data_IF_615083273749
#
_entry.id   IF_615083273749
#
_cell.length_a   1.000
_cell.length_b   1.000
_cell.length_c   1.000
_cell.angle_alpha   90.00
_cell.angle_beta   90.00
_cell.angle_gamma   90.00
#
_symmetry.space_group_name_H-M   'P 1'
#
loop_
_entity.id
_entity.type
_entity.pdbx_description
1 polymer ?
#
# COMPACT_ATOMS: atom_id res chain seq x y z
N UNK A 1 -6.65 8.09 9.01
CA UNK A 1 -7.30 8.27 10.38
C UNK A 1 -6.23 6.38 11.09
N UNK A 2 -6.14 6.62 11.95
CA UNK A 2 -5.61 4.75 12.34
C UNK A 2 -6.77 4.17 13.08
N UNK A 3 -6.73 3.16 12.97
CA UNK A 3 -7.36 2.23 14.05
C UNK A 3 -6.70 2.02 15.10
N UNK A 4 -7.76 1.73 16.06
CA UNK A 4 -7.67 1.42 17.37
C UNK A 4 -8.48 0.01 17.73
N UNK A 5 -7.83 -0.65 19.25
CA UNK A 5 -8.49 -1.79 20.27
C UNK A 5 -10.11 -1.90 19.51
N UNK A 6 -10.68 -0.87 20.00
CA UNK A 6 -11.95 -0.25 19.66
C UNK A 6 -12.37 -0.43 18.28
N UNK A 7 -11.93 0.00 17.51
CA UNK A 7 -12.58 -0.28 15.84
C UNK A 7 -12.62 -1.92 15.79
N UNK A 8 -11.62 -2.96 16.46
CA UNK A 8 -11.70 -4.30 16.53
C UNK A 8 -13.33 -5.16 16.98
N UNK A 9 -13.24 -5.74 16.07
CA UNK A 9 -14.57 -6.56 16.48
C UNK A 9 -14.20 -7.79 17.18
N UNK A 10 -15.17 -8.46 17.95
CA UNK A 10 -14.59 -9.60 19.07
C UNK A 10 -14.44 -10.75 17.85
N UNK A 11 -13.83 -11.78 18.70
CA UNK A 11 -13.69 -12.83 17.15
C UNK A 11 -14.98 -13.41 17.05
N UNK A 12 -15.69 -14.18 18.05
CA UNK A 12 -16.72 -14.55 17.75
C UNK A 12 -17.92 -13.52 16.72
N UNK A 13 -17.50 -12.96 16.88
CA UNK A 13 -18.62 -11.70 16.00
C UNK A 13 -18.12 -11.52 14.66
N UNK A 14 -16.95 -11.46 14.54
CA UNK A 14 -16.17 -11.58 13.19
C UNK A 14 -15.93 -12.73 12.40
N UNK A 15 -16.31 -13.56 13.02
CA UNK A 15 -16.45 -15.25 12.26
C UNK A 15 -18.00 -15.65 11.53
N UNK A 16 -18.99 -14.67 12.45
CA UNK A 16 -20.09 -14.20 11.63
C UNK A 16 -20.13 -13.49 10.11
N UNK A 17 -19.64 -12.10 10.21
CA UNK A 17 -19.36 -11.57 9.26
C UNK A 17 -18.19 -12.04 8.44
N UNK A 18 -17.52 -13.01 8.63
CA UNK A 18 -16.10 -13.50 7.85
C UNK A 18 -16.68 -13.08 6.13
N UNK A 19 -17.84 -13.77 5.61
CA UNK A 19 -17.83 -14.28 4.39
C UNK A 19 -18.16 -13.18 3.90
N UNK A 20 -18.59 -11.81 4.53
CA UNK A 20 -19.53 -10.66 4.06
C UNK A 20 -17.58 -9.87 3.92
N UNK A 21 -17.38 -9.56 4.71
CA UNK A 21 -16.07 -8.96 4.74
C UNK A 21 -15.31 -9.17 4.02
N UNK A 22 -15.02 -10.53 3.77
CA UNK A 22 -14.11 -11.01 2.37
C UNK A 22 -14.46 -10.97 1.29
N UNK A 23 -16.35 -10.99 0.85
CA UNK A 23 -16.06 -10.27 -0.47
C UNK A 23 -16.22 -8.28 -0.55
N UNK A 24 -16.61 -7.79 0.68
CA UNK A 24 -16.46 -6.48 0.19
C UNK A 24 -14.88 -6.10 -0.26
N UNK A 25 -14.08 -6.87 0.83
CA UNK A 25 -12.66 -6.73 0.57
C UNK A 25 -11.94 -7.19 -1.21
N UNK A 26 -12.56 -8.19 -1.39
CA UNK A 26 -11.75 -8.23 -2.69
C UNK A 26 -12.06 -7.68 -3.83
N UNK A 27 -13.58 -7.28 -3.39
CA UNK A 27 -13.86 -6.10 -4.81
C UNK A 27 -13.76 -4.90 -4.67
N UNK A 28 -13.02 -4.31 -3.16
CA UNK A 28 -12.31 -3.17 -2.91
C UNK A 28 -11.11 -3.17 -3.62
N UNK A 29 -10.24 -4.71 -3.25
CA UNK A 29 -8.64 -4.64 -3.57
C UNK A 29 -8.30 -4.54 -5.45
N UNK A 30 -9.84 -5.30 -6.21
CA UNK A 30 -10.21 -5.46 -7.36
C UNK A 30 -9.47 -4.07 -7.92
N UNK A 31 -10.13 -2.94 -7.51
CA UNK A 31 -10.48 -1.56 -7.89
C UNK A 31 -8.64 -1.01 -7.10
N UNK A 32 -7.82 -1.71 -6.07
CA UNK A 32 -7.23 -0.83 -5.92
C UNK A 32 -5.82 -1.64 -6.69
N UNK A 33 -6.00 -2.48 -7.29
CA UNK A 33 -4.98 -2.75 -7.51
C UNK A 33 -4.49 -2.69 -8.74
N UNK A 34 -3.20 -2.44 -8.87
CA UNK A 34 -2.31 -2.65 -10.28
C UNK A 34 -1.38 -3.08 -10.54
N UNK A 35 -1.61 -3.68 -11.94
CA UNK A 35 -0.52 -4.76 -12.34
C UNK A 35 0.93 -3.52 -13.41
N UNK A 36 1.82 -3.38 -12.35
CA UNK A 36 2.96 -2.39 -12.83
C UNK A 36 3.62 -3.59 -14.32
N UNK A 37 4.15 -4.10 -14.03
CA UNK A 37 4.48 -5.03 -15.03
C UNK A 37 4.70 -6.25 -14.38
N UNK A 38 5.51 -7.28 -14.94
CA UNK A 38 5.72 -8.46 -15.23
C UNK A 38 6.63 -9.03 -13.43
N UNK A 39 7.02 -8.47 -13.39
CA UNK A 39 7.63 -8.72 -11.62
C UNK A 39 7.08 -7.30 -10.32
N UNK A 40 6.10 -6.96 -11.18
CA UNK A 40 5.58 -5.86 -9.96
C UNK A 40 4.00 -5.35 -10.14
N UNK A 41 3.57 -5.99 -9.05
CA UNK A 41 2.34 -4.93 -8.71
C UNK A 41 2.27 -3.96 -7.61
N UNK A 42 1.45 -3.34 -7.44
CA UNK A 42 0.48 -2.49 -6.03
C UNK A 42 -0.41 -2.67 -5.71
N UNK A 43 -0.47 -2.65 -4.56
CA UNK A 43 -1.84 -2.20 -3.96
C UNK A 43 -2.20 -1.01 -3.16
N UNK A 44 -2.80 0.03 -3.24
CA UNK A 44 -3.04 1.29 -3.11
C UNK A 44 -4.07 0.77 -1.59
N UNK A 45 -3.89 1.20 -0.74
CA UNK A 45 -4.17 0.82 1.26
C UNK A 45 -5.45 1.77 1.00
N UNK A 46 -6.44 0.89 1.97
CA UNK A 46 -7.56 1.68 2.37
C UNK A 46 -7.42 1.46 4.03
N UNK A 47 -8.29 2.16 4.79
CA UNK A 47 -8.80 1.63 6.38
C UNK A 47 -9.54 0.44 5.98
N UNK A 48 -10.97 -0.06 4.88
CA UNK A 48 -11.16 -1.51 4.92
C UNK A 48 -9.70 -2.41 4.18
N UNK A 49 -9.24 -2.29 3.74
CA UNK A 49 -8.18 -3.25 3.76
C UNK A 49 -7.56 -3.52 4.58
N UNK A 50 -6.70 -3.13 5.20
CA UNK A 50 -5.85 -2.96 6.41
C UNK A 50 -6.49 -3.54 7.72
N UNK A 51 -7.84 -2.50 7.92
CA UNK A 51 -8.94 -3.14 9.00
C UNK A 51 -8.80 -4.72 8.98
N UNK A 52 -9.02 -5.49 7.46
CA UNK A 52 -9.09 -6.58 7.35
C UNK A 52 -7.96 -7.30 7.15
N UNK A 53 -6.76 -7.17 6.83
CA UNK A 53 -5.86 -7.74 7.26
C UNK A 53 -5.31 -8.17 8.77
N UNK A 54 -5.77 -7.08 9.63
CA UNK A 54 -5.59 -6.84 11.15
C UNK A 54 -6.34 -7.93 11.81
N UNK A 55 -7.63 -7.76 11.07
CA UNK A 55 -8.93 -9.12 11.61
C UNK A 55 -8.71 -10.68 11.23
N UNK A 56 -7.88 -10.92 10.31
CA UNK A 56 -7.45 -11.92 9.52
C UNK A 56 -6.28 -12.41 10.45
N UNK A 57 -5.59 -11.60 10.58
CA UNK A 57 -4.11 -12.00 11.07
C UNK A 57 -5.02 -12.55 12.75
N UNK A 58 -5.66 -11.95 13.66
CA UNK A 58 -6.14 -12.10 14.39
C UNK A 58 -6.82 -13.58 14.72
N UNK A 59 -7.64 -13.46 13.56
CA UNK A 59 -8.29 -14.57 13.36
C UNK A 59 -7.83 -15.96 12.94
N UNK A 60 -6.77 -15.95 12.11
CA UNK A 60 -5.89 -17.17 11.69
C UNK A 60 -5.20 -17.27 12.82
N UNK A 61 -4.16 -16.78 13.71
CA UNK A 61 -3.24 -16.92 14.47
C UNK A 61 -4.08 -16.94 16.20
N UNK A 62 -5.40 -16.80 15.84
CA UNK A 62 -5.86 -16.69 17.58
C UNK A 62 -5.54 -15.95 18.70
N UNK A 63 -5.03 -14.77 18.09
CA UNK A 63 -4.36 -13.66 18.70
C UNK A 63 -5.25 -13.38 19.54
N UNK A 64 -5.04 -13.47 21.20
CA UNK A 64 -6.00 -13.24 22.55
C UNK A 64 -4.86 -11.91 23.23
N UNK A 65 -3.77 -12.00 23.22
CA UNK A 65 -2.72 -11.06 24.10
C UNK A 65 -3.07 -9.40 23.47
N UNK A 66 -3.61 -8.30 24.59
CA UNK A 66 -3.59 -7.42 24.28
C UNK A 66 -2.38 -6.32 23.95
N UNK A 67 -1.47 -6.48 24.30
CA UNK A 67 0.01 -6.11 24.16
C UNK A 67 0.19 -6.87 22.28
N UNK A 68 0.32 -7.77 22.35
CA UNK A 68 0.04 -8.59 21.26
C UNK A 68 -0.07 -7.87 19.58
N UNK A 69 -2.02 -7.44 20.15
CA UNK A 69 -2.79 -6.83 19.44
C UNK A 69 -2.60 -5.35 19.46
N UNK A 70 -1.84 -4.90 20.05
CA UNK A 70 -1.35 -3.55 20.31
C UNK A 70 0.04 -3.02 19.14
N UNK A 71 1.09 -4.14 19.48
CA UNK A 71 1.95 -4.01 18.50
C UNK A 71 1.67 -4.56 16.70
N UNK A 72 1.47 -5.43 16.78
CA UNK A 72 0.09 -5.31 15.54
C UNK A 72 -0.52 -4.26 14.68
N UNK A 73 -1.23 -3.75 15.77
CA UNK A 73 -1.98 -2.13 14.99
C UNK A 73 -1.10 -0.99 14.90
N UNK A 74 0.14 -1.18 15.63
CA UNK A 74 0.79 -0.21 15.24
C UNK A 74 1.27 -0.52 13.57
N UNK A 75 2.20 -1.87 13.81
CA UNK A 75 2.39 -1.77 12.23
C UNK A 75 1.41 -1.69 10.94
N UNK A 76 0.19 -1.93 11.29
CA UNK A 76 -0.37 -2.08 10.62
C UNK A 76 -1.10 -1.04 10.20
N UNK A 77 -1.08 0.08 11.28
CA UNK A 77 -1.51 1.26 10.87
C UNK A 77 -0.46 2.30 10.02
N UNK A 78 0.75 1.56 10.04
CA UNK A 78 1.79 2.71 9.08
C UNK A 78 1.24 2.33 7.47
N UNK A 79 0.35 1.11 7.41
CA UNK A 79 -0.31 1.58 6.01
C UNK A 79 -1.08 2.44 6.05
N UNK A 80 -2.12 2.80 6.90
CA UNK A 80 -3.15 3.74 6.78
C UNK A 80 -2.36 5.11 6.16
N UNK A 81 -2.75 5.89 5.20
CA UNK A 81 -2.74 6.95 4.76
C UNK A 81 -2.72 8.11 5.75
N UNK A 82 -2.21 8.69 5.83
CA UNK A 82 -1.87 10.26 6.74
C UNK A 82 -3.02 10.99 6.26
N UNK A 83 -2.94 12.17 6.84
CA UNK A 83 -3.53 13.78 6.03
C UNK A 83 -2.82 13.96 4.54
N UNK A 84 -3.85 14.05 4.09
CA UNK A 84 -3.53 14.73 2.18
C UNK A 84 -2.22 13.75 1.82
N UNK A 85 -2.46 12.56 1.88
CA UNK A 85 -1.72 11.40 1.42
C UNK A 85 -2.20 9.79 0.96
N UNK A 86 -1.96 9.28 -0.21
CA UNK A 86 -2.28 7.90 -0.37
C UNK A 86 -1.12 6.84 0.33
N UNK A 87 -1.76 5.75 0.29
CA UNK A 87 -0.46 4.45 0.59
C UNK A 87 -0.50 3.58 -0.36
N UNK A 88 0.40 2.59 -0.73
CA UNK A 88 0.34 1.69 -1.39
C UNK A 88 1.14 0.28 -0.66
N UNK A 89 1.32 -0.64 -0.46
CA UNK A 89 1.76 -1.94 -0.71
C UNK A 89 2.54 -1.86 -1.86
N UNK A 90 4.12 -1.82 -2.42
CA UNK A 90 4.77 -2.55 -3.83
C UNK A 90 4.82 -3.78 -3.27
N UNK A 91 4.72 -4.64 -4.53
CA UNK A 91 4.93 -6.48 -4.22
C UNK A 91 6.26 -6.55 -5.59
N UNK A 92 7.30 -7.39 -4.98
CA UNK A 92 8.53 -7.74 -6.48
C UNK A 92 8.17 -9.32 -6.64
N UNK A 93 7.26 -9.77 -7.60
CA UNK A 93 6.68 -10.68 -7.65
C UNK A 93 7.57 -11.59 -8.94
N UNK A 94 8.51 -12.01 -8.54
CA UNK A 94 8.97 -13.21 -8.86
C UNK A 94 9.29 -14.71 -8.85
N UNK A 95 8.65 -15.40 -9.59
CA UNK A 95 8.62 -16.98 -8.78
C UNK A 95 9.26 -17.28 -8.55
N UNK A 96 11.06 -17.13 -9.21
CA UNK A 96 11.89 -18.30 -8.87
C UNK A 96 12.46 -17.25 -7.85
N UNK A 97 13.14 -18.14 -6.62
CA UNK A 97 13.43 -17.37 -5.22
C UNK A 97 15.01 -16.58 -6.09
N UNK A 98 15.53 -17.46 -6.54
CA UNK A 98 17.21 -17.13 -6.75
C UNK A 98 17.19 -15.84 -7.70
N UNK A 99 16.32 -15.83 -8.52
CA UNK A 99 16.28 -14.59 -9.44
C UNK A 99 15.00 -13.37 -8.91
N UNK A 100 14.23 -13.56 -7.92
CA UNK A 100 14.58 -12.68 -7.00
C UNK A 100 15.18 -11.73 -6.49
N UNK A 101 15.75 -12.89 -5.62
CA UNK A 101 17.21 -12.36 -4.50
C UNK A 101 18.33 -11.70 -5.73
N UNK A 102 18.91 -11.96 -6.70
CA UNK A 102 19.28 -11.30 -7.71
C UNK A 102 18.75 -10.17 -8.38
N UNK A 103 17.53 -9.98 -8.38
CA UNK A 103 16.93 -8.63 -8.69
C UNK A 103 16.46 -7.63 -7.89
N UNK A 104 16.01 -8.23 -6.63
CA UNK A 104 15.97 -7.35 -5.42
C UNK A 104 17.56 -6.69 -5.12
N UNK A 105 18.86 -7.21 -5.09
CA UNK A 105 20.07 -6.96 -5.25
C UNK A 105 20.59 -5.53 -6.06
N UNK A 106 19.47 -5.54 -7.34
CA UNK A 106 19.64 -4.27 -8.44
C UNK A 106 18.82 -3.25 -8.40
N UNK A 107 17.79 -3.04 -7.29
CA UNK A 107 17.16 -2.30 -7.09
C UNK A 107 16.96 -1.78 -5.71
N UNK A 108 18.20 -1.61 -5.43
CA UNK A 108 18.00 -1.12 -3.52
C UNK A 108 17.73 0.24 -3.99
N UNK A 109 16.68 0.98 -2.82
CA UNK A 109 16.01 2.07 -2.86
C UNK A 109 15.15 2.59 -3.70
N UNK A 110 14.27 1.04 -3.55
CA UNK A 110 13.15 1.26 -4.77
C UNK A 110 11.96 2.10 -4.62
N UNK A 111 11.89 2.21 -3.13
CA UNK A 111 10.74 2.57 -1.96
C UNK A 111 10.61 3.88 -2.28
N UNK A 112 12.05 4.54 -2.76
CA UNK A 112 12.04 6.07 -2.97
C UNK A 112 11.94 6.46 -4.42
N UNK A 113 11.61 5.62 -5.39
CA UNK A 113 11.94 5.73 -6.80
C UNK A 113 10.33 5.76 -7.43
N UNK A 114 9.15 4.97 -6.30
CA UNK A 114 7.91 4.82 -7.20
C UNK A 114 7.33 5.96 -7.12
N UNK A 115 6.77 6.57 -8.38
CA UNK A 115 6.14 7.88 -8.42
C UNK A 115 4.73 7.68 -8.98
N UNK A 116 3.98 9.07 -8.49
CA UNK A 116 2.49 9.41 -9.47
C UNK A 116 2.72 10.91 -10.18
N UNK A 117 2.40 10.65 -11.47
CA UNK A 117 2.45 11.56 -12.61
C UNK A 117 1.06 11.99 -13.25
N UNK A 118 0.72 12.78 -13.06
CA UNK A 118 -0.31 13.56 -13.24
C UNK A 118 -0.13 15.17 -14.13
N UNK A 119 -0.42 15.59 -14.90
CA UNK A 119 -0.50 16.57 -15.57
C UNK A 119 1.29 16.94 -15.79
N UNK A 120 1.70 17.70 -15.12
CA UNK A 120 3.42 18.25 -14.77
C UNK A 120 3.93 17.70 -13.24
N UNK A 121 2.65 17.17 -12.67
CA UNK A 121 3.27 17.06 -11.44
C UNK A 121 3.83 15.71 -11.14
N UNK A 122 4.81 15.62 -10.11
CA UNK A 122 5.42 14.25 -9.73
C UNK A 122 4.97 14.28 -7.98
N UNK A 123 4.58 13.42 -7.56
CA UNK A 123 4.65 12.80 -6.23
C UNK A 123 5.16 11.48 -5.91
N UNK A 124 6.67 11.51 -5.13
CA UNK A 124 7.37 10.92 -5.28
C UNK A 124 7.25 10.01 -4.08
N UNK A 125 7.27 8.56 -3.91
CA UNK A 125 7.36 7.84 -2.97
C UNK A 125 8.22 8.23 -1.30
N UNK A 126 8.22 7.88 -0.24
CA UNK A 126 8.58 7.19 0.22
C UNK A 126 7.99 5.83 1.31
N UNK A 127 9.29 4.92 1.95
CA UNK A 127 8.98 3.96 3.21
C UNK A 127 9.15 4.59 4.72
N UNK A 128 8.46 4.71 5.77
CA UNK A 128 8.06 4.95 7.17
C UNK A 128 9.28 4.00 8.04
N UNK A 129 10.06 4.74 8.61
CA UNK A 129 11.08 3.82 9.42
C UNK A 129 12.03 3.19 8.32
N UNK A 130 12.33 3.22 6.97
CA UNK A 130 13.43 3.20 6.40
C UNK A 130 14.54 3.93 6.93
N UNK A 131 14.99 3.50 8.13
CA UNK A 131 16.72 3.31 8.61
C UNK A 131 17.10 2.53 8.12
N UNK A 132 18.11 2.75 6.74
CA UNK A 132 19.25 2.35 5.84
C UNK A 132 19.36 0.87 7.29
N UNK A 133 19.39 0.14 6.79
CA UNK A 133 19.81 -1.29 7.23
C UNK A 133 21.03 -0.75 6.54
N UNK A 134 22.26 -0.34 7.08
CA UNK A 134 23.52 -0.13 6.13
C UNK A 134 24.11 -1.41 5.86
N UNK A 135 23.62 -2.64 6.20
CA UNK A 135 24.37 -3.79 6.48
C UNK A 135 23.37 -4.66 5.00
N UNK A 136 22.70 -4.57 4.46
CA UNK A 136 21.62 -5.06 3.56
C UNK A 136 22.36 -4.93 2.26
N UNK A 137 22.46 -5.32 1.47
CA UNK A 137 23.12 -5.46 -0.14
C UNK A 137 21.85 -5.62 -0.93
N UNK A 138 20.59 -5.68 -0.31
CA UNK A 138 19.62 -6.09 -1.41
C UNK A 138 18.43 -5.33 -0.50
N UNK A 139 17.23 -5.39 -1.53
CA UNK A 139 15.55 -4.21 -0.93
C UNK A 139 15.28 -5.92 -0.67
N UNK A 140 14.12 -5.34 0.38
CA UNK A 140 13.12 -6.26 0.68
C UNK A 140 12.23 -6.68 -0.72
N UNK A 141 10.67 -7.49 -0.83
CA UNK A 141 10.26 -7.89 -1.99
C UNK A 141 8.91 -7.01 -1.75
N UNK A 142 9.12 -6.54 0.15
CA UNK A 142 7.36 -5.85 -0.14
C UNK A 142 8.00 -4.66 0.57
N UNK A 143 7.07 -3.56 -0.16
CA UNK A 143 7.71 -1.92 0.51
C UNK A 143 6.20 -1.37 0.75
N UNK A 144 6.52 -0.58 1.86
CA UNK A 144 5.25 0.45 2.25
C UNK A 144 4.76 1.35 2.05
N UNK A 145 4.50 2.10 1.22
CA UNK A 145 4.92 3.37 0.52
C UNK A 145 3.50 4.05 0.37
N UNK A 146 4.58 5.48 0.79
CA UNK A 146 3.59 6.93 1.20
C UNK A 146 3.74 7.77 -0.18
N UNK A 147 2.51 8.22 0.04
CA UNK A 147 2.31 9.31 -1.51
C UNK A 147 2.39 10.50 -0.71
N UNK A 148 3.21 11.49 -0.40
CA UNK A 148 2.48 12.32 0.26
C UNK A 148 2.37 14.23 -0.97
N UNK A 149 1.00 14.84 -0.03
CA UNK A 149 0.82 15.79 -1.27
C UNK A 149 0.42 16.95 -0.46
N UNK A 150 1.01 17.76 -1.30
CA UNK A 150 0.97 19.36 -0.45
C UNK A 150 -0.57 19.78 -1.40
N UNK A 151 -1.42 20.80 -0.48
CA UNK A 151 -3.40 20.96 -0.81
C UNK A 151 -3.06 21.26 -2.24
N UNK A 152 -1.95 21.79 -3.20
CA UNK A 152 -1.89 22.25 -4.18
C UNK A 152 -2.18 21.15 -5.02
N UNK A 153 -0.73 20.83 -4.97
CA UNK A 153 -0.94 18.80 -5.73
C UNK A 153 -1.81 17.99 -5.36
N UNK A 154 -2.44 17.76 -4.21
CA UNK A 154 -4.06 17.34 -4.30
C UNK A 154 -5.24 18.59 -4.80
N UNK A 155 -5.16 19.36 -4.85
CA UNK A 155 -6.40 20.18 -5.33
C UNK A 155 -6.15 19.53 -6.83
N UNK A 156 -4.83 19.59 -7.79
CA UNK A 156 -4.35 18.92 -8.94
C UNK A 156 -4.66 17.63 -9.45
N UNK A 157 -4.32 16.84 -8.00
CA UNK A 157 -4.72 15.08 -7.89
C UNK A 157 -6.36 15.09 -8.05
N UNK A 158 -7.07 15.70 -7.84
CA UNK A 158 -8.64 15.60 -7.43
C UNK A 158 -9.58 16.25 -8.72
N UNK A 159 -8.35 16.68 -9.51
CA UNK A 159 -8.87 16.77 -10.91
C UNK A 159 -9.20 16.34 -12.42
N UNK A 160 -7.43 15.44 -11.68
CA UNK A 160 -6.66 14.44 -12.84
C UNK A 160 -7.40 13.58 -13.58
N UNK A 161 -7.65 13.87 -14.95
CA UNK A 161 -8.19 12.81 -15.80
C UNK A 161 -7.15 11.39 -16.32
N UNK A 162 -5.94 11.81 -15.93
CA UNK A 162 -4.85 10.83 -16.01
C UNK A 162 -3.62 10.78 -15.50
N UNK A 163 -3.68 9.27 -14.96
CA UNK A 163 -2.70 9.62 -13.48
C UNK A 163 -1.32 7.99 -14.23
N UNK A 164 -0.64 8.12 -13.76
CA UNK A 164 0.42 7.51 -14.15
C UNK A 164 1.30 6.69 -13.20
N UNK A 165 1.04 5.57 -12.66
CA UNK A 165 2.27 5.00 -11.81
C UNK A 165 3.47 4.59 -12.64
N UNK A 166 4.65 5.31 -11.94
CA UNK A 166 5.88 5.03 -12.29
C UNK A 166 6.82 4.70 -11.51
N UNK A 167 7.84 3.38 -11.70
CA UNK A 167 9.04 3.05 -11.23
C UNK A 167 10.04 3.49 -11.83
N UNK A 168 11.11 4.79 -11.14
CA UNK A 168 11.72 5.79 -11.53
C UNK A 168 13.11 5.30 -11.35
N UNK A 169 13.64 3.89 -11.10
CA UNK A 169 14.89 3.77 -10.65
C UNK A 169 16.02 3.33 -11.77
N UNK A 170 17.44 3.37 -11.10
CA UNK A 170 18.19 3.98 -12.11
C UNK A 170 18.07 2.44 -12.93
N UNK A 171 18.50 1.22 -12.28
CA UNK A 171 18.37 -0.15 -12.67
C UNK A 171 17.23 -1.04 -13.13
N UNK A 172 16.24 -0.12 -12.85
CA UNK A 172 14.32 -0.29 -13.01
C UNK A 172 13.60 0.41 -13.87
N UNK A 173 12.74 1.04 -14.52
CA UNK A 173 12.35 1.60 -15.55
C UNK A 173 10.87 1.11 -15.90
N UNK A 174 9.73 1.35 -15.37
CA UNK A 174 8.66 1.32 -15.45
C UNK A 174 7.64 1.32 -15.45
N UNK A 175 6.29 1.75 -16.43
CA UNK A 175 5.23 3.09 -16.01
C UNK A 175 3.93 2.17 -16.52
N UNK A 176 2.75 2.51 -15.56
CA UNK A 176 1.41 2.29 -15.77
C UNK A 176 0.87 3.40 -15.78
N UNK A 177 -0.28 3.46 -17.03
CA UNK A 177 -1.32 4.65 -16.87
C UNK A 177 -2.46 3.52 -15.91
N UNK A 178 -3.20 4.67 -15.07
CA UNK A 178 -4.08 3.90 -14.13
C UNK A 178 -5.59 3.71 -15.10
N UNK A 179 -6.07 3.01 -14.43
CA UNK A 179 -7.67 2.88 -15.23
C UNK A 179 -8.35 4.00 -14.18
N UNK A 180 -9.24 4.34 -15.36
CA UNK A 180 -10.18 5.71 -14.87
C UNK A 180 -11.02 5.32 -13.32
N UNK A 181 -11.34 4.17 -13.25
CA UNK A 181 -12.31 3.98 -11.93
C UNK A 181 -11.30 3.50 -10.87
N UNK A 182 -9.91 3.26 -10.91
CA UNK A 182 -9.00 3.31 -9.69
C UNK A 182 -8.44 4.94 -9.84
N UNK A 183 -8.54 5.48 -10.62
CA UNK A 183 -8.19 6.62 -10.27
C UNK A 183 -9.33 7.90 -9.35
N UNK A 184 -10.35 7.62 -9.76
CA UNK A 184 -11.74 7.98 -9.35
C UNK A 184 -11.40 7.62 -7.78
N UNK A 185 -11.31 6.20 -7.71
CA UNK A 185 -11.00 5.64 -5.98
C UNK A 185 -10.40 6.72 -4.94
N UNK A 186 -9.21 6.66 -5.53
CA UNK A 186 -7.99 7.43 -5.32
C UNK A 186 -7.93 8.76 -5.25
N UNK A 187 -9.29 9.64 -5.82
CA UNK A 187 -9.29 10.93 -5.62
C UNK A 187 -10.62 11.15 -4.37
N UNK A 188 -11.91 9.82 -4.17
CA UNK A 188 -12.31 9.53 -2.93
C UNK A 188 -11.81 9.75 -1.83
N UNK A 189 -10.63 8.46 -1.56
CA UNK A 189 -9.95 8.61 -0.86
C UNK A 189 -9.09 9.59 0.03
N UNK A 190 -8.31 10.57 -1.26
CA UNK A 190 -7.74 11.52 -0.61
C UNK A 190 -8.69 12.81 -0.30
N UNK A 191 -9.73 13.19 -0.71
CA UNK A 191 -10.55 13.43 -0.44
C UNK A 191 -11.38 13.85 0.75
N UNK A 192 -11.38 12.45 1.48
CA UNK A 192 -11.81 12.41 3.00
C UNK A 192 -10.82 11.72 3.61
N UNK A 193 -9.30 12.16 3.37
CA UNK A 193 -8.20 12.41 3.73
C UNK A 193 -7.75 13.96 4.31
#
# INVERSE_FOLDING_TARGET
>A
MKLTKSDLIPYQEYQKLHDKFLKEVIEEKKVLRVNISDKMSGLFETKLTVFYQIQEMIRAEQISDPTYIEEMLNVYNELLPDKNELSMTLFIEIPVQEDLRAFNKTIVGIENHVQLLFDNIVITSYEPDDEEKEEENYTQSVHYLHFPFTEEQKDQFLNANQVTLKVNHPNYQVEKELPDELIQKLQEQLSKN
#
